data_IF_531824856315
#
_entry.id   IF_531824856315
#
_cell.length_a   1.000
_cell.length_b   1.000
_cell.length_c   1.000
_cell.angle_alpha   90.00
_cell.angle_beta   90.00
_cell.angle_gamma   90.00
#
_symmetry.space_group_name_H-M   'P 1'
#
loop_
_entity.id
_entity.type
_entity.pdbx_description
1 polymer ?
#
# COMPACT_ATOMS: atom_id res chain seq x y z
N UNK A 1 -24.56 -9.86 6.61
CA UNK A 1 -24.92 -8.37 5.32
C UNK A 1 -23.99 -9.55 4.25
N UNK A 2 -25.10 -9.43 2.81
CA UNK A 2 -24.52 -10.34 2.15
C UNK A 2 -24.30 -9.11 0.37
N UNK A 3 -23.43 -9.50 -0.29
CA UNK A 3 -22.69 -8.71 -1.40
C UNK A 3 -23.48 -9.02 -2.11
N UNK A 4 -24.40 -8.80 -3.13
CA UNK A 4 -25.01 -9.67 -4.55
C UNK A 4 -23.74 -9.36 -5.52
N UNK A 5 -24.51 -9.99 -6.61
CA UNK A 5 -23.66 -9.96 -7.25
C UNK A 5 -23.65 -8.71 -8.39
N UNK A 6 -24.71 -8.38 -8.33
CA UNK A 6 -24.78 -6.54 -9.12
C UNK A 6 -24.20 -6.00 -8.56
N UNK A 7 -24.34 -5.64 -6.87
CA UNK A 7 -23.32 -4.74 -5.86
C UNK A 7 -21.90 -5.10 -6.03
N UNK A 8 -21.47 -6.43 -6.34
CA UNK A 8 -20.64 -6.53 -6.72
C UNK A 8 -19.60 -5.55 -7.73
N UNK A 9 -20.62 -6.03 -8.91
CA UNK A 9 -19.89 -5.92 -10.39
C UNK A 9 -20.17 -4.13 -10.39
N UNK A 10 -21.24 -3.14 -9.61
CA UNK A 10 -21.39 -2.21 -9.38
C UNK A 10 -19.67 -1.19 -8.78
N UNK A 11 -19.45 -2.25 -7.76
CA UNK A 11 -18.16 -2.12 -6.95
C UNK A 11 -16.93 -2.17 -7.97
N UNK A 12 -16.75 -3.15 -8.17
CA UNK A 12 -15.67 -3.40 -9.23
C UNK A 12 -15.74 -3.00 -10.29
N UNK A 13 -16.48 -2.29 -10.81
CA UNK A 13 -16.20 -1.27 -12.21
C UNK A 13 -15.71 0.13 -11.78
N UNK A 14 -16.46 0.49 -10.64
CA UNK A 14 -16.01 1.90 -9.94
C UNK A 14 -14.84 1.85 -9.93
N UNK A 15 -14.40 0.97 -8.65
CA UNK A 15 -13.06 1.00 -7.85
C UNK A 15 -12.02 0.90 -9.45
N UNK A 16 -12.18 0.24 -10.20
CA UNK A 16 -11.71 -0.20 -11.62
C UNK A 16 -11.55 1.57 -12.49
N UNK A 17 -11.89 1.58 -12.77
CA UNK A 17 -12.76 2.97 -13.06
C UNK A 17 -12.27 4.37 -12.45
N UNK A 18 -11.93 4.22 -11.30
CA UNK A 18 -11.43 5.79 -10.86
C UNK A 18 -10.20 5.92 -10.05
N UNK A 19 -9.82 4.26 -9.41
CA UNK A 19 -8.78 3.97 -8.72
C UNK A 19 -7.67 3.36 -9.45
N UNK A 20 -7.91 2.25 -10.55
CA UNK A 20 -7.08 1.32 -11.00
C UNK A 20 -6.95 -0.20 -10.36
N UNK A 21 -8.00 0.21 -9.18
CA UNK A 21 -7.84 -0.92 -7.83
C UNK A 21 -8.92 -2.34 -9.09
N UNK A 22 -8.09 -3.39 -9.51
CA UNK A 22 -8.98 -4.84 -9.78
C UNK A 22 -9.24 -5.21 -8.75
N UNK A 23 -10.59 -5.31 -8.34
CA UNK A 23 -11.15 -6.59 -7.84
C UNK A 23 -11.87 -7.78 -8.09
N UNK A 24 -11.17 -8.27 -9.30
CA UNK A 24 -11.69 -9.22 -10.02
C UNK A 24 -11.37 -10.76 -8.64
N UNK A 25 -12.82 -11.37 -8.37
CA UNK A 25 -12.40 -12.99 -7.67
C UNK A 25 -12.36 -12.15 -6.72
N UNK A 26 -12.56 -11.08 -5.71
CA UNK A 26 -12.07 -10.70 -4.55
C UNK A 26 -13.80 -10.34 -3.38
N UNK A 27 -14.68 -11.14 -4.26
CA UNK A 27 -15.92 -10.63 -3.64
C UNK A 27 -16.32 -11.04 -2.21
N UNK A 28 -15.54 -12.37 -1.50
CA UNK A 28 -15.39 -12.44 -0.27
C UNK A 28 -15.10 -11.75 0.64
N UNK A 29 -13.53 -11.47 -0.08
CA UNK A 29 -13.14 -10.61 0.27
C UNK A 29 -13.83 -9.27 1.15
N UNK A 30 -14.09 -8.75 -0.25
CA UNK A 30 -14.86 -7.79 0.55
C UNK A 30 -16.24 -7.61 0.96
N UNK A 31 -16.79 -8.57 0.98
CA UNK A 31 -17.82 -8.68 2.19
C UNK A 31 -17.67 -8.97 3.04
N UNK A 32 -16.16 -9.68 3.52
CA UNK A 32 -16.02 -9.88 4.62
C UNK A 32 -15.08 -8.79 5.07
N UNK A 33 -14.31 -7.84 4.32
CA UNK A 33 -13.79 -6.90 5.41
C UNK A 33 -14.82 -5.85 5.17
N UNK A 34 -15.63 -5.12 4.21
CA UNK A 34 -16.77 -3.87 4.35
C UNK A 34 -17.93 -4.44 5.53
N UNK A 35 -18.09 -5.50 5.90
CA UNK A 35 -19.69 -5.56 6.05
C UNK A 35 -19.66 -4.76 7.39
N UNK A 36 -18.63 -4.86 8.30
CA UNK A 36 -18.13 -3.70 9.15
C UNK A 36 -17.98 -2.38 9.22
N UNK A 37 -17.96 -2.13 8.29
CA UNK A 37 -17.34 -0.44 7.96
C UNK A 37 -18.89 -0.05 7.69
N UNK A 38 -19.61 -0.71 6.49
CA UNK A 38 -20.96 -0.72 6.22
C UNK A 38 -21.95 -0.38 7.05
N UNK A 39 -21.67 -1.11 8.09
CA UNK A 39 -22.70 -0.75 9.29
C UNK A 39 -22.30 -0.08 10.14
N UNK A 40 -20.93 0.58 10.49
CA UNK A 40 -20.43 1.23 11.31
C UNK A 40 -20.87 2.90 10.84
N UNK A 41 -21.13 2.62 9.30
CA UNK A 41 -20.97 4.08 8.42
C UNK A 41 -23.01 3.97 8.65
N UNK A 42 -23.73 3.19 9.17
CA UNK A 42 -24.94 3.16 9.54
C UNK A 42 -26.42 2.88 8.48
N UNK A 43 -24.95 2.28 7.37
CA UNK A 43 -26.02 1.52 6.26
C UNK A 43 -26.88 0.10 6.69
N UNK A 44 -27.66 -0.47 5.98
CA UNK A 44 -28.35 -1.75 6.66
C UNK A 44 -28.06 -2.76 5.35
N UNK A 45 -27.24 -2.48 4.57
CA UNK A 45 -27.11 -2.99 2.79
C UNK A 45 -25.69 -2.63 2.15
N UNK A 46 -25.23 -3.03 1.94
CA UNK A 46 -24.59 -3.17 0.24
C UNK A 46 -25.17 -1.90 -1.05
N UNK A 47 -26.25 -2.25 -1.34
CA UNK A 47 -26.61 -1.37 -1.96
C UNK A 47 -26.74 0.07 -2.10
N UNK A 48 -27.20 0.32 -0.72
CA UNK A 48 -27.14 1.69 0.01
C UNK A 48 -25.87 1.98 0.35
N UNK A 49 -25.03 1.57 0.53
CA UNK A 49 -23.39 1.87 0.65
C UNK A 49 -22.94 2.34 -0.51
N UNK A 50 -23.19 1.37 -1.79
CA UNK A 50 -22.72 1.72 -3.16
C UNK A 50 -23.42 2.73 -3.60
N UNK A 51 -24.44 2.79 -3.68
CA UNK A 51 -25.17 4.29 -3.70
C UNK A 51 -24.79 5.45 -3.42
N UNK A 52 -24.25 5.42 -1.95
CA UNK A 52 -23.72 6.58 -1.47
C UNK A 52 -22.64 6.90 -2.09
N UNK A 53 -21.96 5.73 -2.02
CA UNK A 53 -20.19 6.09 -2.65
C UNK A 53 -19.79 6.55 -3.94
N UNK A 54 -21.12 6.15 -4.58
CA UNK A 54 -20.92 6.69 -6.51
C UNK A 54 -21.86 8.28 -6.48
N UNK A 55 -22.08 8.78 -5.30
CA UNK A 55 -22.97 9.98 -5.38
C UNK A 55 -21.70 11.09 -4.40
N UNK A 56 -20.60 10.03 -3.64
CA UNK A 56 -19.63 11.00 -3.07
C UNK A 56 -18.72 11.81 -3.98
N UNK A 57 -18.71 12.84 -4.01
CA UNK A 57 -17.68 13.73 -4.78
C UNK A 57 -16.58 13.73 -4.41
N UNK A 58 -16.40 13.99 -2.24
CA UNK A 58 -15.82 13.97 -1.73
C UNK A 58 -14.50 13.08 -1.75
N UNK A 59 -14.74 11.91 -2.12
CA UNK A 59 -13.95 11.23 -2.49
C UNK A 59 -13.58 10.23 -1.11
N UNK A 60 -13.92 10.87 0.09
CA UNK A 60 -14.03 10.12 1.49
C UNK A 60 -14.32 8.81 1.60
N UNK A 61 -15.58 8.54 1.44
CA UNK A 61 -15.87 7.24 0.79
C UNK A 61 -14.96 5.76 0.37
N UNK A 62 -14.29 6.60 -1.10
CA UNK A 62 -13.45 5.77 -1.60
C UNK A 62 -12.42 5.55 -1.23
N UNK A 63 -12.41 6.42 -0.27
CA UNK A 63 -10.58 6.47 0.73
C UNK A 63 -10.42 5.43 1.73
N UNK A 64 -11.63 5.27 2.17
CA UNK A 64 -12.10 4.06 3.53
C UNK A 64 -11.90 2.68 2.90
N UNK A 65 -12.82 2.42 1.85
CA UNK A 65 -12.69 1.74 0.40
C UNK A 65 -11.39 1.15 0.27
N UNK A 66 -10.52 1.83 -0.01
CA UNK A 66 -9.23 1.69 -0.80
C UNK A 66 -8.65 1.45 0.91
N UNK A 67 -8.25 2.15 1.92
CA UNK A 67 -7.55 1.65 2.69
C UNK A 67 -8.31 0.07 3.77
N UNK A 68 -9.53 -0.23 3.37
CA UNK A 68 -9.72 -1.76 3.97
C UNK A 68 -9.45 -2.59 2.63
N UNK A 69 -9.71 -2.35 1.32
CA UNK A 69 -9.54 -3.58 0.31
C UNK A 69 -7.99 -3.78 0.00
N UNK A 70 -6.64 -2.72 0.39
CA UNK A 70 -5.68 -2.98 0.14
C UNK A 70 -4.93 -3.72 1.18
N UNK A 71 -4.19 -4.27 1.26
CA UNK A 71 -3.21 -4.79 2.10
C UNK A 71 -2.20 -3.62 2.53
N UNK A 72 -2.07 -3.42 4.01
CA UNK A 72 -1.51 -2.26 4.75
C UNK A 72 -0.65 -3.34 5.54
N UNK A 73 -0.44 -4.43 5.23
CA UNK A 73 0.33 -5.18 6.42
C UNK A 73 1.65 -5.33 5.67
N UNK A 74 2.49 -4.47 6.63
CA UNK A 74 3.97 -4.66 6.21
C UNK A 74 4.78 -5.06 7.36
N UNK A 75 6.15 -5.95 7.51
CA UNK A 75 6.73 -6.27 7.94
C UNK A 75 8.30 -6.60 7.67
N UNK A 76 9.20 -6.21 8.47
CA UNK A 76 10.50 -6.54 8.58
C UNK A 76 11.08 -7.14 7.13
N UNK A 77 12.03 -6.90 6.54
CA UNK A 77 12.32 -7.59 5.00
C UNK A 77 11.07 -8.80 4.29
N UNK A 78 10.08 -8.18 3.83
CA UNK A 78 9.40 -8.39 3.30
C UNK A 78 9.44 -8.07 2.14
N UNK A 79 9.46 -8.82 0.87
CA UNK A 79 10.13 -9.18 -0.38
C UNK A 79 11.51 -9.43 -0.29
N UNK A 80 11.72 -10.41 0.32
CA UNK A 80 13.69 -10.53 0.47
C UNK A 80 14.16 -10.42 -1.16
N UNK A 81 13.66 -11.04 -1.91
CA UNK A 81 14.30 -10.87 -2.94
C UNK A 81 14.53 -8.92 -3.86
N UNK A 82 13.75 -8.48 -3.55
CA UNK A 82 13.72 -6.93 -3.33
C UNK A 82 15.44 -6.36 -2.54
N UNK A 83 15.39 -6.97 -1.55
CA UNK A 83 16.65 -6.84 -1.17
C UNK A 83 17.58 -7.17 -1.32
N UNK A 84 17.22 -8.33 -1.58
CA UNK A 84 19.04 -9.29 -2.56
C UNK A 84 19.10 -8.30 -3.42
N UNK A 85 18.30 -7.99 -4.67
CA UNK A 85 18.27 -7.43 -5.76
C UNK A 85 19.08 -5.83 -5.21
N UNK A 86 18.90 -5.20 -4.80
CA UNK A 86 18.97 -4.07 -4.00
C UNK A 86 20.36 -4.15 -3.50
N UNK A 87 21.18 -5.19 -2.66
CA UNK A 87 22.32 -5.52 -2.42
C UNK A 87 23.24 -5.49 -3.13
N UNK A 88 22.77 -6.55 -4.23
CA UNK A 88 23.88 -7.17 -5.38
C UNK A 88 23.84 -6.78 -6.64
N UNK A 89 22.72 -5.85 -6.91
CA UNK A 89 23.19 -4.67 -8.19
C UNK A 89 23.33 -3.70 -7.94
N UNK A 90 23.12 -2.97 -6.69
CA UNK A 90 22.68 -1.81 -6.54
C UNK A 90 23.60 -1.46 -5.35
N UNK A 91 23.87 -1.58 -3.95
CA UNK A 91 24.64 -1.35 -3.13
C UNK A 91 26.19 -1.66 -3.44
N UNK A 92 26.27 -2.85 -3.33
CA UNK A 92 27.76 -3.28 -4.11
C UNK A 92 28.30 -3.02 -5.16
N UNK A 93 27.82 -3.25 -5.96
CA UNK A 93 28.85 -1.94 -7.42
C UNK A 93 28.98 -0.42 -7.27
N UNK A 94 27.56 0.26 -6.31
CA UNK A 94 28.04 1.53 -6.26
C UNK A 94 29.06 1.74 -4.91
N UNK A 95 29.21 0.80 -3.90
CA UNK A 95 30.46 0.76 -3.11
C UNK A 95 31.53 0.75 -3.55
N UNK A 96 31.84 -0.61 -4.60
CA UNK A 96 33.15 -0.57 -5.36
C UNK A 96 33.67 1.03 -6.23
N UNK A 97 32.71 1.25 -6.71
CA UNK A 97 33.07 2.84 -7.52
C UNK A 97 33.41 3.37 -6.78
N UNK A 98 33.24 3.81 -4.86
CA UNK A 98 33.30 4.86 -4.27
C UNK A 98 33.10 5.98 -4.23
N UNK A 99 32.28 6.49 -4.58
CA UNK A 99 31.22 8.13 -4.99
C UNK A 99 30.96 9.01 -4.07
N UNK A 100 31.56 10.13 -4.11
CA UNK A 100 31.68 10.62 -3.21
C UNK A 100 30.33 11.73 -3.05
N UNK A 101 29.50 11.70 -1.63
CA UNK A 101 28.28 12.11 -2.06
C UNK A 101 26.90 11.51 -1.56
N UNK A 102 27.19 9.90 -1.08
CA UNK A 102 26.48 8.93 -0.66
C UNK A 102 25.45 8.53 -1.59
N UNK A 103 24.36 7.73 -1.23
CA UNK A 103 23.01 7.69 -2.28
C UNK A 103 22.28 7.80 -1.40
N UNK A 104 21.22 8.54 -2.57
CA UNK A 104 19.81 8.86 -2.03
C UNK A 104 18.58 7.57 -2.67
N UNK A 105 18.15 7.28 -1.45
CA UNK A 105 16.73 6.15 -1.87
C UNK A 105 15.46 7.10 -1.22
N UNK A 106 14.69 6.38 -2.05
CA UNK A 106 13.06 6.90 -1.59
C UNK A 106 12.28 5.78 -1.85
N UNK A 107 11.94 5.18 -0.62
CA UNK A 107 11.21 4.54 0.16
C UNK A 107 9.27 4.82 -0.24
N UNK A 108 8.60 4.51 -1.71
CA UNK A 108 7.40 5.27 -1.41
C UNK A 108 6.29 4.29 -0.88
N UNK A 109 5.70 4.76 -0.40
CA UNK A 109 4.18 4.35 0.59
C UNK A 109 5.11 3.57 1.34
N UNK A 110 5.98 3.77 2.66
CA UNK A 110 6.79 3.19 3.55
C UNK A 110 5.87 3.10 4.60
N UNK A 111 4.13 2.84 4.37
CA UNK A 111 3.59 2.70 5.50
C UNK A 111 3.94 2.76 7.28
N UNK A 112 4.13 2.27 8.22
CA UNK A 112 4.70 1.52 9.13
C UNK A 112 6.64 2.25 9.95
N UNK A 113 7.12 2.22 8.16
CA UNK A 113 8.23 1.88 8.13
C UNK A 113 9.34 1.26 8.03
N UNK A 114 9.09 -0.16 8.24
CA UNK A 114 9.94 -1.24 8.13
C UNK A 114 10.97 -1.31 7.01
N UNK A 115 10.29 -0.93 5.96
CA UNK A 115 10.92 -0.92 4.48
C UNK A 115 11.96 -0.05 4.78
N UNK A 116 12.01 1.31 4.84
CA UNK A 116 13.57 2.09 5.20
C UNK A 116 13.93 1.76 6.14
N UNK A 117 13.98 1.22 7.26
CA UNK A 117 14.25 0.72 7.84
C UNK A 117 15.35 -0.27 7.43
N UNK A 118 14.25 -1.30 6.63
CA UNK A 118 15.36 -2.75 6.52
C UNK A 118 16.34 -2.32 4.99
N UNK A 119 16.36 -1.11 4.27
CA UNK A 119 17.28 -0.60 3.84
C UNK A 119 18.01 -0.22 4.12
N UNK A 120 17.91 0.86 4.89
CA UNK A 120 19.04 1.17 5.87
C UNK A 120 19.91 -0.08 6.54
N UNK A 121 19.71 -0.51 7.36
CA UNK A 121 20.47 -1.58 7.99
C UNK A 121 20.94 -2.73 6.94
N UNK A 122 20.16 -3.17 5.46
CA UNK A 122 21.22 -3.29 4.40
C UNK A 122 22.45 -2.76 3.98
N UNK A 123 22.07 -0.92 3.84
CA UNK A 123 22.90 -0.24 3.65
C UNK A 123 24.31 -0.50 4.31
N UNK A 124 24.07 -0.06 5.52
CA UNK A 124 25.14 -0.05 6.83
C UNK A 124 25.71 -1.79 6.81
N UNK A 125 25.39 -2.91 6.46
CA UNK A 125 25.83 -4.27 6.60
C UNK A 125 26.76 -4.29 4.92
N UNK A 126 26.51 -3.38 3.97
CA UNK A 126 27.23 -3.80 2.97
C UNK A 126 28.59 -1.90 3.03
N UNK A 127 27.96 -1.14 3.35
CA UNK A 127 28.91 0.28 3.54
C UNK A 127 29.76 0.85 4.99
N UNK A 128 28.96 -0.31 6.14
CA UNK A 128 29.88 0.05 7.39
C UNK A 128 30.09 1.49 7.62
N UNK A 129 31.16 1.51 8.24
CA UNK A 129 30.99 3.06 9.10
C UNK A 129 30.94 4.09 7.66
N UNK A 130 31.19 3.66 6.29
CA UNK A 130 30.93 4.58 5.27
C UNK A 130 29.66 5.09 4.36
N UNK A 131 28.43 4.48 5.79
CA UNK A 131 27.14 5.04 5.17
C UNK A 131 27.13 6.16 5.42
N UNK A 132 26.27 6.64 4.25
CA UNK A 132 26.01 7.80 4.30
C UNK A 132 24.82 7.97 3.02
N UNK A 133 23.78 7.17 3.94
CA UNK A 133 22.03 7.10 2.84
C UNK A 133 21.54 8.64 3.70
N UNK A 134 20.89 8.96 2.84
CA UNK A 134 19.87 10.00 3.07
C UNK A 134 19.09 8.79 2.36
N UNK A 135 17.84 8.21 3.24
CA UNK A 135 17.05 8.33 3.03
C UNK A 135 15.39 8.80 2.99
N UNK A 136 14.68 8.95 2.12
CA UNK A 136 13.26 9.90 1.46
C UNK A 136 12.32 9.32 1.22
N UNK A 137 11.44 8.95 2.51
CA UNK A 137 10.25 8.03 2.48
C UNK A 137 9.50 8.91 2.55
N UNK A 138 8.13 8.54 1.81
CA UNK A 138 6.51 8.91 1.41
C UNK A 138 5.77 7.97 2.28
N UNK A 139 5.47 8.33 3.56
CA UNK A 139 3.84 7.65 4.14
C UNK A 139 3.05 8.37 3.25
N UNK A 140 2.06 7.17 2.80
CA UNK A 140 0.60 7.66 2.59
C UNK A 140 -0.15 7.87 3.76
N UNK A 141 -0.52 8.82 4.35
CA UNK A 141 -1.36 8.70 5.84
C UNK A 141 -2.67 7.70 5.19
N UNK A 142 -3.05 6.97 5.91
CA UNK A 142 -3.97 6.73 5.74
C UNK A 142 -4.88 7.16 6.88
N UNK A 143 -5.72 7.85 6.75
CA UNK A 143 -6.49 8.33 7.76
C UNK A 143 -7.12 7.25 8.49
N UNK A 144 -6.82 7.10 9.54
CA UNK A 144 -7.70 6.08 10.52
C UNK A 144 -9.24 6.70 10.95
#
# INVERSE_FOLDING_TARGET
MKLTNNDFIRLKTFMYNNYGINLENKKTLIETRLAIVVKRLGFNDFKSYIDNLMRDKTGEQASIIVGKLTTNFTYFMREEAHFEFLRNEIFVPYFKKAPVGGIKIWSAASSTGEEPYCISMLATSVFGNRCKIKSIYNSIRYID
#
